data_IF_138625476829
#
_entry.id   IF_138625476829
#
_cell.length_a   1.000
_cell.length_b   1.000
_cell.length_c   1.000
_cell.angle_alpha   90.00
_cell.angle_beta   90.00
_cell.angle_gamma   90.00
#
_symmetry.space_group_name_H-M   'P 1'
#
loop_
_entity.id
_entity.type
_entity.pdbx_description
1 polymer ?
#
# COMPACT_ATOMS: atom_id res chain seq x y z
N UNK A 1 -13.08 -19.96 -10.17
CA UNK A 1 -11.90 -20.52 -9.30
C UNK A 1 -10.54 -19.59 -10.21
N UNK A 2 -9.38 -19.03 -9.29
CA UNK A 2 -8.48 -18.19 -9.32
C UNK A 2 -8.29 -16.62 -8.42
N UNK A 3 -7.60 -17.50 -7.15
CA UNK A 3 -7.48 -15.92 -5.82
C UNK A 3 -6.31 -15.65 -6.46
N UNK A 4 -6.33 -14.54 -6.75
CA UNK A 4 -5.17 -13.62 -7.21
C UNK A 4 -5.68 -12.00 -6.10
N UNK A 5 -5.47 -12.37 -5.35
CA UNK A 5 -5.25 -11.61 -4.03
C UNK A 5 -4.27 -12.57 -3.00
N UNK A 6 -2.76 -12.01 -3.17
CA UNK A 6 -1.93 -12.46 -2.05
C UNK A 6 -2.68 -12.30 -0.79
N UNK A 7 -3.12 -13.66 0.06
CA UNK A 7 -3.72 -13.27 1.91
C UNK A 7 -2.27 -12.09 2.50
N UNK A 8 -1.79 -11.03 2.45
CA UNK A 8 -1.14 -10.50 3.11
C UNK A 8 -1.61 -10.76 4.26
N UNK A 9 -0.05 -11.46 5.68
CA UNK A 9 -0.23 -12.32 6.32
C UNK A 9 -1.52 -10.80 7.59
N UNK A 10 -2.33 -11.19 8.27
CA UNK A 10 -2.73 -10.35 9.05
C UNK A 10 -1.42 -10.12 9.78
N UNK A 11 -1.01 -8.91 10.06
CA UNK A 11 0.15 -8.69 11.11
C UNK A 11 -0.50 -9.48 12.56
N UNK A 12 0.35 -10.25 12.91
CA UNK A 12 0.42 -10.47 14.14
C UNK A 12 0.48 -9.48 14.96
N UNK A 13 -0.62 -9.20 16.41
CA UNK A 13 -0.80 -8.20 16.86
C UNK A 13 0.51 -7.57 17.23
N UNK A 14 1.53 -6.63 16.72
CA UNK A 14 2.66 -6.07 16.71
C UNK A 14 1.88 -5.45 17.83
N UNK A 15 3.30 -5.49 19.18
CA UNK A 15 2.73 -4.65 20.28
C UNK A 15 2.04 -3.35 19.80
N UNK A 16 0.61 -2.98 20.65
CA UNK A 16 0.30 -1.45 20.02
C UNK A 16 1.21 -0.17 20.50
N UNK A 17 2.39 -0.12 20.01
CA UNK A 17 3.09 1.04 19.93
C UNK A 17 3.62 1.00 18.57
N UNK A 18 3.20 2.52 18.66
CA UNK A 18 3.59 2.88 16.88
C UNK A 18 4.79 2.23 16.10
N UNK A 19 5.17 1.19 15.34
CA UNK A 19 6.17 0.67 14.09
C UNK A 19 6.92 1.42 13.51
N UNK A 20 7.49 2.38 14.50
CA UNK A 20 8.69 3.60 14.31
C UNK A 20 9.88 2.73 14.32
N UNK A 21 10.79 2.59 13.85
CA UNK A 21 11.80 2.33 13.90
C UNK A 21 12.96 3.32 13.28
N UNK A 22 13.53 3.75 14.01
CA UNK A 22 15.02 4.63 13.84
C UNK A 22 15.85 4.20 13.16
N UNK A 23 16.09 4.62 12.47
CA UNK A 23 17.07 4.35 11.25
C UNK A 23 18.76 4.84 11.40
N UNK A 24 18.86 5.85 11.64
CA UNK A 24 19.51 6.52 12.11
C UNK A 24 20.12 7.61 13.43
N UNK A 25 20.96 7.95 13.99
CA UNK A 25 20.83 8.69 15.32
C UNK A 25 20.53 7.56 16.40
N UNK A 26 20.69 8.64 17.42
CA UNK A 26 20.88 7.74 18.89
C UNK A 26 19.70 9.03 19.87
N UNK A 27 17.82 9.03 19.39
CA UNK A 27 17.65 10.15 20.09
C UNK A 27 17.37 9.28 21.38
N UNK A 28 17.12 10.46 22.54
CA UNK A 28 16.71 9.91 24.20
C UNK A 28 15.71 9.27 24.28
N UNK A 29 14.93 8.45 24.76
CA UNK A 29 13.79 7.88 25.20
C UNK A 29 12.37 8.89 25.16
N UNK A 30 13.22 10.14 25.65
CA UNK A 30 11.91 10.91 25.96
C UNK A 30 11.80 12.31 24.34
N UNK A 31 13.12 12.16 23.26
CA UNK A 31 12.77 12.58 22.72
C UNK A 31 11.87 11.55 21.27
N UNK A 32 11.92 10.49 21.35
CA UNK A 32 11.41 9.43 21.09
C UNK A 32 10.20 9.65 20.84
N UNK A 33 9.44 9.42 22.47
CA UNK A 33 8.14 10.00 22.75
C UNK A 33 7.86 10.95 22.32
N UNK A 34 8.14 11.96 22.05
CA UNK A 34 7.59 13.46 21.92
C UNK A 34 7.26 13.54 20.41
N UNK A 35 8.14 12.75 19.30
CA UNK A 35 8.01 12.42 18.03
C UNK A 35 6.70 11.84 18.00
N UNK A 36 6.46 10.78 18.24
CA UNK A 36 5.72 9.65 18.72
C UNK A 36 4.16 10.19 19.24
N UNK A 37 4.05 11.04 19.95
CA UNK A 37 2.74 11.71 20.71
C UNK A 37 2.58 12.38 19.63
N UNK A 38 3.37 13.57 19.04
CA UNK A 38 2.92 14.20 17.28
C UNK A 38 2.41 12.96 15.76
N UNK A 39 3.30 12.40 15.74
CA UNK A 39 2.64 11.62 14.83
C UNK A 39 1.54 10.63 14.85
N UNK A 40 1.44 10.31 16.11
CA UNK A 40 0.28 10.02 16.87
C UNK A 40 -1.44 10.74 16.62
N UNK A 41 -0.98 11.65 16.96
CA UNK A 41 -1.91 13.12 16.80
C UNK A 41 -2.10 13.48 15.39
N UNK A 42 -1.18 13.44 14.60
CA UNK A 42 -1.28 13.51 13.05
C UNK A 42 -2.35 12.29 12.42
N UNK A 43 -2.21 11.12 13.00
CA UNK A 43 -2.52 10.06 12.41
C UNK A 43 -4.32 10.02 12.84
N UNK A 44 -4.41 10.37 14.13
CA UNK A 44 -5.82 10.44 14.68
C UNK A 44 -6.68 11.68 13.86
N UNK A 45 -6.06 12.51 13.23
CA UNK A 45 -6.44 13.57 12.59
C UNK A 45 -7.01 13.32 11.29
N UNK A 46 -6.40 12.79 10.93
CA UNK A 46 -6.31 11.89 9.05
C UNK A 46 -7.24 11.01 9.50
N UNK A 47 -7.46 10.54 9.92
CA UNK A 47 -8.25 9.24 10.71
C UNK A 47 -9.92 10.14 10.67
N UNK A 48 -9.69 11.11 11.58
CA UNK A 48 -10.95 11.63 11.60
C UNK A 48 -11.80 12.28 10.43
N UNK A 49 -10.46 13.05 9.46
CA UNK A 49 -10.96 13.44 8.21
C UNK A 49 -11.41 12.29 7.26
N UNK A 50 -11.38 11.08 7.65
CA UNK A 50 -12.02 10.30 6.74
C UNK A 50 -10.81 9.36 5.24
N UNK A 51 -11.40 8.42 4.89
CA UNK A 51 -10.87 8.20 3.69
C UNK A 51 -10.83 9.42 2.91
N UNK A 52 -10.21 9.99 2.35
CA UNK A 52 -10.61 10.83 0.97
C UNK A 52 -11.51 9.57 -0.23
N UNK A 53 -12.71 10.14 -0.42
CA UNK A 53 -13.24 9.75 -2.00
C UNK A 53 -12.19 9.51 -3.03
N UNK A 54 -12.42 7.91 -3.57
CA UNK A 54 -11.77 7.71 -4.46
C UNK A 54 -12.89 7.96 -5.50
N UNK A 55 -12.06 9.29 -6.32
CA UNK A 55 -13.40 10.08 -7.23
C UNK A 55 -12.90 9.62 -8.81
N UNK A 56 -11.48 9.53 -8.91
CA UNK A 56 -10.98 9.21 -10.37
C UNK A 56 -10.55 7.82 -9.93
N UNK A 57 -10.87 6.46 -10.60
CA UNK A 57 -10.20 5.50 -10.55
C UNK A 57 -8.16 5.41 -10.83
N UNK A 58 -7.71 4.76 -9.85
CA UNK A 58 -6.42 4.97 -9.92
C UNK A 58 -5.72 4.32 -11.15
N UNK A 59 -6.15 3.65 -11.76
CA UNK A 59 -5.60 3.36 -13.82
C UNK A 59 -6.10 4.39 -14.30
N UNK A 60 -6.81 5.62 -14.18
CA UNK A 60 -7.54 6.39 -14.93
C UNK A 60 -6.16 7.18 -15.67
N UNK A 61 -5.02 7.17 -15.52
CA UNK A 61 -3.90 8.23 -15.68
C UNK A 61 -3.32 7.39 -16.77
N UNK A 62 -3.12 5.75 -16.50
CA UNK A 62 -2.45 4.86 -17.32
C UNK A 62 -3.38 4.17 -18.30
N UNK A 63 -4.67 4.51 -18.14
CA UNK A 63 -5.60 4.42 -18.94
C UNK A 63 -5.48 5.62 -20.19
N UNK A 64 -5.09 6.55 -19.55
CA UNK A 64 -5.12 8.38 -20.93
C UNK A 64 -4.03 7.62 -21.44
N UNK A 65 -2.79 7.35 -20.98
CA UNK A 65 -1.87 7.26 -21.55
C UNK A 65 -1.51 6.22 -22.55
N UNK A 66 -1.69 4.66 -22.15
CA UNK A 66 -2.28 4.12 -23.24
C UNK A 66 -3.09 4.12 -24.45
N UNK A 67 -3.79 5.16 -24.34
CA UNK A 67 -4.14 5.65 -25.75
C UNK A 67 -2.99 5.69 -26.93
N UNK A 68 -3.12 4.83 -27.73
CA UNK A 68 -2.16 5.55 -28.85
C UNK A 68 -1.21 3.94 -29.00
N UNK A 69 -0.90 3.66 -27.89
CA UNK A 69 -0.05 2.65 -27.87
C UNK A 69 -0.17 1.26 -28.30
N UNK A 70 -0.24 0.13 -28.97
CA UNK A 70 -0.71 -1.04 -29.13
C UNK A 70 -1.55 -1.80 -28.16
N UNK A 71 -2.55 -2.64 -28.55
CA UNK A 71 -3.00 -3.58 -27.88
C UNK A 71 -2.19 -4.24 -27.38
N UNK A 72 -2.81 -4.44 -25.71
CA UNK A 72 -1.63 -5.89 -25.12
C UNK A 72 -2.15 -6.98 -25.92
N UNK A 73 -1.13 -8.13 -26.14
CA UNK A 73 -1.54 -9.36 -27.36
C UNK A 73 -2.25 -10.40 -26.39
N UNK A 74 -3.24 -10.85 -26.94
CA UNK A 74 -4.09 -11.52 -26.73
C UNK A 74 -3.43 -12.93 -25.85
N UNK A 75 -3.56 -13.37 -25.01
CA UNK A 75 -2.76 -14.47 -24.51
C UNK A 75 -3.50 -15.38 -24.45
N UNK A 76 -3.94 -16.59 -25.77
CA UNK A 76 -4.77 -17.66 -25.61
C UNK A 76 -4.93 -18.02 -24.73
N UNK A 77 -6.65 -18.86 -24.54
CA UNK A 77 -6.67 -19.68 -23.83
C UNK A 77 -5.54 -21.13 -23.48
N UNK A 78 -5.00 -21.03 -21.96
CA UNK A 78 -3.91 -21.40 -21.39
C UNK A 78 -2.71 -21.06 -21.80
N UNK A 79 -2.26 -19.89 -22.27
CA UNK A 79 -0.52 -19.33 -23.40
C UNK A 79 -0.19 -19.40 -21.96
N UNK A 80 -0.55 -18.95 -20.62
CA UNK A 80 0.14 -18.93 -19.85
C UNK A 80 0.73 -20.26 -19.00
N UNK A 81 -0.45 -21.31 -18.79
CA UNK A 81 0.04 -22.52 -18.28
C UNK A 81 1.19 -23.50 -19.29
N UNK A 82 1.12 -23.06 -20.58
CA UNK A 82 2.16 -23.85 -21.59
C UNK A 82 3.06 -23.13 -21.32
N UNK A 83 3.63 -22.22 -20.68
CA UNK A 83 5.03 -21.29 -20.83
C UNK A 83 5.35 -22.05 -19.21
N UNK A 84 5.03 -22.20 -18.31
CA UNK A 84 5.42 -23.12 -17.28
C UNK A 84 5.71 -24.82 -17.17
N UNK A 85 5.66 -25.31 -18.45
CA UNK A 85 5.88 -26.45 -18.66
C UNK A 85 7.01 -26.65 -19.52
#
# INVERSE_FOLDING_TARGET
>A
MGRHAATVPADEPAPVGADVRVVAGDPSPEELAAVIAVLQRQADEAAALGRAEVTVSPRAGWDATARGLRRPLDHGDGAWTRSLR
#
